data_IF_425694415762
#
_entry.id   IF_425694415762
#
_cell.length_a   1.000
_cell.length_b   1.000
_cell.length_c   1.000
_cell.angle_alpha   90.00
_cell.angle_beta   90.00
_cell.angle_gamma   90.00
#
_symmetry.space_group_name_H-M   'P 1'
#
loop_
_entity.id
_entity.type
_entity.pdbx_description
1 polymer ?
#
# COMPACT_ATOMS: atom_id res chain seq x y z
N UNK A 1 6.05 37.12 -0.88
CA UNK A 1 7.14 36.71 -1.11
C UNK A 1 6.41 35.17 -0.74
N UNK A 2 7.04 34.30 -1.93
CA UNK A 2 6.67 32.78 -1.83
C UNK A 2 7.39 31.65 -0.54
N UNK A 3 6.79 31.21 0.18
CA UNK A 3 6.91 30.57 1.57
C UNK A 3 7.73 29.50 1.07
N UNK A 4 9.28 29.33 1.41
CA UNK A 4 9.79 28.73 1.86
C UNK A 4 10.14 27.46 2.70
N UNK A 5 10.28 26.55 2.58
CA UNK A 5 9.83 25.35 3.42
C UNK A 5 11.52 24.85 4.08
N UNK A 6 11.62 25.04 5.79
CA UNK A 6 12.91 24.94 5.90
C UNK A 6 12.83 22.98 6.11
N UNK A 7 12.12 21.94 5.76
CA UNK A 7 12.19 21.00 5.79
C UNK A 7 13.48 20.42 4.72
N UNK A 8 14.19 19.41 5.41
CA UNK A 8 15.77 19.06 4.50
C UNK A 8 15.44 17.49 4.19
N UNK A 9 14.83 17.23 3.00
CA UNK A 9 14.19 16.04 2.76
C UNK A 9 15.19 16.39 1.16
N UNK A 10 16.67 15.31 0.95
CA UNK A 10 17.34 14.95 -0.24
C UNK A 10 15.89 14.33 -1.07
N UNK A 11 16.59 15.00 -2.19
CA UNK A 11 15.32 14.15 -3.57
C UNK A 11 16.21 13.18 -3.69
N UNK A 12 15.52 12.28 -3.76
CA UNK A 12 15.71 10.70 -4.23
C UNK A 12 15.96 10.72 -6.11
N UNK A 13 16.72 10.64 -6.24
CA UNK A 13 17.20 11.22 -7.83
C UNK A 13 17.46 9.52 -8.29
N UNK A 14 18.05 9.96 -9.36
CA UNK A 14 18.57 8.55 -10.64
C UNK A 14 19.18 7.49 -9.91
N UNK A 15 20.03 7.55 -9.08
CA UNK A 15 20.91 6.41 -7.94
C UNK A 15 19.74 5.53 -7.35
N UNK A 16 18.91 6.35 -6.66
CA UNK A 16 18.10 5.62 -5.88
C UNK A 16 17.33 4.35 -6.89
N UNK A 17 16.63 5.08 -8.32
CA UNK A 17 16.07 4.16 -9.37
C UNK A 17 16.94 2.85 -9.82
N UNK A 18 18.23 3.35 -9.82
CA UNK A 18 19.35 2.70 -10.21
C UNK A 18 19.37 1.19 -9.26
N UNK A 19 20.01 1.46 -8.10
CA UNK A 19 19.78 1.07 -6.86
C UNK A 19 18.97 0.09 -6.48
N UNK A 20 17.21 0.68 -6.93
CA UNK A 20 16.06 -0.25 -6.86
C UNK A 20 16.05 -1.31 -7.65
N UNK A 21 16.84 -1.42 -9.34
CA UNK A 21 16.39 -1.97 -10.49
C UNK A 21 17.74 -3.01 -10.35
N UNK A 22 18.81 -2.76 -9.72
CA UNK A 22 19.85 -3.61 -9.11
C UNK A 22 19.95 -4.61 -7.60
N UNK A 23 19.01 -3.77 -7.49
CA UNK A 23 18.54 -4.81 -5.75
C UNK A 23 17.17 -6.17 -6.36
N UNK A 24 16.39 -5.58 -7.43
CA UNK A 24 15.63 -6.52 -7.70
C UNK A 24 15.65 -7.18 -8.66
N UNK A 25 16.93 -6.90 -9.77
CA UNK A 25 17.24 -7.82 -10.19
C UNK A 25 17.81 -8.95 -9.13
N UNK A 26 18.94 -8.81 -8.34
CA UNK A 26 19.45 -9.71 -7.17
C UNK A 26 18.50 -10.53 -6.63
N UNK A 27 17.16 -10.11 -6.39
CA UNK A 27 16.22 -11.13 -6.14
C UNK A 27 15.69 -11.76 -7.14
N UNK A 28 15.62 -11.87 -7.52
CA UNK A 28 15.32 -12.54 -9.04
C UNK A 28 16.75 -13.83 -9.26
N UNK A 29 17.80 -13.05 -8.85
CA UNK A 29 18.94 -14.47 -8.62
C UNK A 29 18.73 -15.35 -7.62
N UNK A 30 18.24 -14.66 -5.92
CA UNK A 30 18.19 -15.31 -5.08
C UNK A 30 17.07 -16.26 -4.64
N UNK A 31 16.07 -15.38 -4.99
CA UNK A 31 14.97 -16.37 -4.88
C UNK A 31 13.90 -16.91 -5.80
N UNK A 32 13.53 -18.76 -5.19
CA UNK A 32 12.54 -19.15 -6.12
C UNK A 32 11.45 -18.78 -6.79
N UNK A 33 10.64 -17.71 -6.32
CA UNK A 33 9.50 -17.35 -6.34
C UNK A 33 9.36 -16.41 -6.49
N UNK A 34 8.42 -15.61 -7.71
CA UNK A 34 7.98 -14.13 -7.94
C UNK A 34 6.39 -13.87 -8.05
N UNK A 35 5.63 -13.19 -6.70
CA UNK A 35 4.46 -13.12 -6.69
C UNK A 35 4.34 -11.48 -7.46
N UNK A 36 3.40 -11.05 -7.90
CA UNK A 36 2.67 -9.66 -8.17
C UNK A 36 1.56 -10.23 -7.50
N UNK A 37 1.17 -9.22 -6.28
CA UNK A 37 0.04 -8.25 -5.59
C UNK A 37 -0.78 -7.44 -6.03
N UNK A 38 -2.05 -7.59 -5.84
CA UNK A 38 -2.43 -6.26 -5.65
C UNK A 38 -2.77 -5.78 -3.70
N UNK A 39 -2.96 -4.58 -4.44
CA UNK A 39 -3.37 -3.64 -2.75
C UNK A 39 -4.90 -3.05 -3.02
N UNK A 40 -5.72 -3.13 -1.63
CA UNK A 40 -6.29 -2.03 -1.91
C UNK A 40 -6.37 -1.13 -0.84
N UNK A 41 -6.14 0.35 -1.31
CA UNK A 41 -6.76 0.87 0.01
C UNK A 41 -5.19 0.98 1.30
N UNK A 42 -4.03 0.56 0.50
CA UNK A 42 -3.10 0.38 1.51
C UNK A 42 -2.45 1.39 2.18
N UNK A 43 -1.79 1.30 3.71
CA UNK A 43 -1.27 2.35 4.36
C UNK A 43 0.20 1.33 4.68
N UNK A 44 0.84 2.85 4.85
CA UNK A 44 3.11 2.20 4.77
C UNK A 44 2.75 1.20 5.68
N UNK A 45 2.24 1.59 7.28
CA UNK A 45 1.91 1.08 8.76
C UNK A 45 2.06 -0.41 8.56
N UNK A 46 0.73 -1.20 7.97
CA UNK A 46 0.42 -2.13 7.06
C UNK A 46 1.51 -2.78 5.98
N UNK A 47 1.85 -2.44 5.12
CA UNK A 47 3.13 -2.32 4.49
C UNK A 47 3.97 -3.21 5.18
N UNK A 48 4.30 -1.99 6.38
CA UNK A 48 5.80 -2.47 7.31
C UNK A 48 5.42 -4.09 8.00
N UNK A 49 4.23 -4.14 8.49
CA UNK A 49 3.59 -4.86 9.48
C UNK A 49 3.86 -6.40 8.30
N UNK A 50 3.23 -6.54 7.26
CA UNK A 50 3.55 -7.32 6.25
C UNK A 50 5.36 -7.84 5.89
N UNK A 51 5.41 -6.93 5.68
CA UNK A 51 7.02 -7.00 5.58
C UNK A 51 8.31 -7.67 6.78
N UNK A 52 7.69 -7.16 8.07
CA UNK A 52 8.08 -7.53 9.25
C UNK A 52 7.89 -8.71 9.30
N UNK A 53 6.61 -10.02 8.96
CA UNK A 53 6.14 -11.24 8.96
C UNK A 53 6.45 -11.92 7.60
N UNK A 54 7.23 -11.01 6.76
CA UNK A 54 7.78 -12.07 5.46
C UNK A 54 9.17 -11.37 5.94
N UNK A 55 9.94 -11.05 6.72
CA UNK A 55 11.59 -10.69 6.44
C UNK A 55 12.26 -11.92 6.19
N UNK A 56 12.18 -13.29 5.85
CA UNK A 56 12.25 -13.87 5.28
C UNK A 56 12.22 -13.83 3.32
N UNK A 57 12.15 -12.89 3.18
CA UNK A 57 11.63 -12.67 1.76
C UNK A 57 11.64 -11.19 1.58
N UNK A 58 11.04 -10.68 0.06
CA UNK A 58 11.42 -9.05 -0.23
C UNK A 58 10.54 -8.55 -0.91
N UNK A 59 9.85 -7.45 -0.30
CA UNK A 59 8.39 -6.97 -0.71
C UNK A 59 9.04 -5.97 -1.38
N UNK A 60 8.39 -5.28 -2.83
CA UNK A 60 8.76 -4.39 -3.57
C UNK A 60 7.51 -3.82 -3.97
N UNK A 61 7.23 -2.37 -3.20
CA UNK A 61 6.01 -1.45 -3.46
C UNK A 61 6.55 -0.28 -4.15
N UNK A 62 6.58 -0.24 -5.54
CA UNK A 62 6.98 1.57 -6.08
C UNK A 62 6.37 1.78 -6.76
N UNK A 63 7.22 2.18 -8.28
CA UNK A 63 6.55 2.36 -8.94
C UNK A 63 6.98 1.11 -10.42
N UNK A 64 5.67 0.89 -10.39
CA UNK A 64 5.56 -0.02 -11.44
C UNK A 64 6.70 0.16 -13.04
N UNK A 65 6.41 0.81 -13.78
CA UNK A 65 7.59 1.24 -14.64
C UNK A 65 9.09 1.02 -14.55
N UNK A 66 9.09 1.43 -13.11
CA UNK A 66 10.89 0.73 -12.80
C UNK A 66 11.30 -0.24 -12.03
N UNK A 67 9.90 -1.47 -11.78
CA UNK A 67 10.25 -2.69 -11.99
C UNK A 67 9.77 -3.45 -12.84
N UNK A 68 9.28 -2.92 -13.57
CA UNK A 68 9.24 -3.30 -15.09
C UNK A 68 10.61 -3.16 -15.94
N UNK A 69 11.23 -2.22 -15.80
CA UNK A 69 12.43 -2.05 -16.16
C UNK A 69 13.63 -2.85 -15.98
N UNK A 70 13.20 -3.38 -14.53
CA UNK A 70 14.13 -3.87 -13.79
C UNK A 70 14.12 -5.73 -14.14
N UNK A 71 12.98 -5.95 -14.43
CA UNK A 71 12.62 -7.39 -14.84
C UNK A 71 12.64 -7.29 -16.61
N UNK A 72 12.43 -6.74 -17.40
CA UNK A 72 11.97 -6.58 -18.84
C UNK A 72 10.69 -6.43 -19.26
N UNK A 73 10.35 -5.47 -20.32
CA UNK A 73 9.11 -5.28 -21.14
C UNK A 73 8.98 -6.38 -21.79
N UNK A 74 9.69 -6.44 -22.64
CA UNK A 74 9.87 -7.03 -23.54
C UNK A 74 10.77 -8.67 -23.74
N UNK A 75 10.69 -9.48 -24.41
CA UNK A 75 11.74 -10.80 -24.53
C UNK A 75 13.03 -10.18 -24.77
N UNK A 76 13.24 -9.20 -25.71
CA UNK A 76 14.86 -8.81 -25.98
C UNK A 76 15.27 -8.04 -25.07
N UNK A 77 14.48 -7.78 -23.97
CA UNK A 77 14.92 -6.74 -22.50
C UNK A 77 15.10 -7.03 -21.34
N UNK A 78 14.75 -9.14 -21.27
CA UNK A 78 14.56 -9.58 -20.12
C UNK A 78 15.62 -10.02 -19.42
N UNK A 79 15.61 -9.91 -18.28
CA UNK A 79 16.99 -9.40 -17.42
C UNK A 79 16.88 -11.76 -17.47
N UNK A 80 15.81 -12.37 -17.26
CA UNK A 80 16.11 -13.64 -17.23
C UNK A 80 14.30 -13.84 -18.14
N UNK A 81 14.40 -15.17 -18.25
CA UNK A 81 14.07 -15.63 -19.86
C UNK A 81 12.35 -15.86 -18.71
N UNK A 82 11.47 -15.31 -19.75
CA UNK A 82 9.64 -15.20 -19.49
C UNK A 82 9.85 -14.30 -18.29
N UNK A 83 10.49 -12.72 -17.54
CA UNK A 83 10.39 -12.14 -17.16
C UNK A 83 9.83 -11.02 -17.24
N UNK A 84 9.43 -10.61 -18.96
CA UNK A 84 8.36 -9.91 -19.06
C UNK A 84 6.97 -9.95 -18.99
N UNK A 85 6.80 -11.49 -19.01
CA UNK A 85 5.50 -12.11 -18.71
C UNK A 85 5.09 -11.26 -17.28
N UNK A 86 6.21 -11.80 -16.46
CA UNK A 86 5.63 -10.64 -15.29
C UNK A 86 5.10 -9.28 -15.03
N UNK A 87 6.20 -8.52 -16.30
CA UNK A 87 5.90 -7.77 -16.08
C UNK A 87 4.65 -6.44 -16.78
N UNK A 88 4.07 -7.78 -17.78
CA UNK A 88 2.62 -7.65 -18.09
C UNK A 88 1.42 -7.20 -16.90
N UNK A 89 1.74 -7.99 -15.95
CA UNK A 89 0.83 -8.16 -14.77
C UNK A 89 0.96 -6.33 -13.81
N UNK A 90 1.85 -5.84 -14.08
CA UNK A 90 2.61 -4.63 -13.29
C UNK A 90 1.43 -3.34 -13.42
N UNK A 91 0.16 -3.83 -13.17
CA UNK A 91 -0.59 -2.39 -13.47
C UNK A 91 -1.69 -1.80 -12.25
N UNK A 92 -1.64 -1.10 -11.96
CA UNK A 92 -2.60 -0.59 -10.97
C UNK A 92 -1.86 -0.52 -9.63
N UNK A 93 -2.25 -0.33 -8.77
CA UNK A 93 -1.75 -0.62 -7.34
C UNK A 93 -0.99 -1.71 -6.78
N UNK A 94 -0.16 -2.25 -7.73
CA UNK A 94 0.42 -3.83 -7.56
C UNK A 94 1.81 -3.67 -6.95
N UNK A 95 2.31 -4.51 -6.19
CA UNK A 95 3.86 -4.92 -5.49
C UNK A 95 4.32 -6.06 -6.18
N UNK A 96 5.72 -6.55 -5.82
CA UNK A 96 6.46 -7.76 -6.01
C UNK A 96 7.07 -8.53 -4.88
N UNK A 97 6.53 -9.90 -4.37
CA UNK A 97 7.00 -10.43 -2.87
C UNK A 97 7.67 -11.61 -4.29
N UNK A 98 9.37 -11.42 -3.60
CA UNK A 98 10.31 -12.62 -4.15
C UNK A 98 10.46 -13.34 -2.40
N UNK A 99 10.14 -14.51 -2.58
CA UNK A 99 10.31 -15.76 -1.98
C UNK A 99 10.59 -16.53 -1.96
N UNK A 100 11.29 -17.75 -0.99
CA UNK A 100 11.34 -19.01 -1.67
C UNK A 100 10.31 -20.08 -0.71
N UNK A 101 9.24 -19.60 -0.55
CA UNK A 101 7.70 -20.35 0.48
C UNK A 101 7.16 -20.40 -1.19
N UNK A 102 6.46 -21.46 -0.95
CA UNK A 102 5.61 -21.98 -2.04
C UNK A 102 4.04 -21.44 -2.36
N UNK A 103 3.45 -21.69 -3.16
CA UNK A 103 2.29 -20.92 -4.00
C UNK A 103 1.55 -21.22 -2.57
N UNK A 104 0.77 -22.08 -2.40
CA UNK A 104 0.43 -23.04 -1.00
C UNK A 104 0.35 -21.52 0.26
N UNK A 105 1.72 -22.09 0.49
CA UNK A 105 1.97 -21.31 2.04
C UNK A 105 1.02 -19.51 2.02
N UNK A 106 2.05 -19.21 0.60
CA UNK A 106 1.63 -17.51 0.04
C UNK A 106 0.21 -17.33 0.02
N UNK A 107 -0.42 -17.86 -0.64
CA UNK A 107 -2.23 -17.96 -0.77
C UNK A 107 -2.75 -18.16 0.34
N UNK A 108 -2.20 -19.21 1.26
CA UNK A 108 -2.37 -19.28 2.69
C UNK A 108 -2.22 -18.28 3.89
N UNK A 109 -1.46 -17.43 3.57
CA UNK A 109 -0.97 -16.01 4.28
C UNK A 109 -1.70 -15.35 4.40
N UNK A 110 -1.69 -14.85 2.57
CA UNK A 110 -2.31 -13.73 2.34
C UNK A 110 -3.92 -13.59 2.53
N UNK A 111 -4.70 -14.84 2.51
CA UNK A 111 -5.84 -15.26 2.65
C UNK A 111 -6.46 -14.71 4.11
N UNK A 112 -5.41 -15.00 4.72
CA UNK A 112 -6.53 -14.93 6.48
C UNK A 112 -5.52 -13.39 6.73
N UNK A 113 -4.71 -12.85 5.91
CA UNK A 113 -4.30 -11.33 6.53
C UNK A 113 -5.28 -10.52 6.22
N UNK A 114 -6.32 -10.30 7.23
CA UNK A 114 -6.91 -9.33 6.85
C UNK A 114 -7.34 -8.22 8.33
N UNK A 115 -7.17 -6.70 7.66
CA UNK A 115 -7.10 -5.69 8.62
C UNK A 115 -7.96 -4.96 8.61
N UNK A 116 -8.83 -4.05 9.53
CA UNK A 116 -9.64 -3.08 9.97
C UNK A 116 -9.29 -1.59 9.82
N UNK A 117 -9.85 -1.42 8.68
CA UNK A 117 -9.44 0.57 8.61
C UNK A 117 -10.57 0.94 8.38
N UNK A 118 -10.58 2.80 8.05
CA UNK A 118 -11.69 3.32 8.22
C UNK A 118 -11.65 3.79 6.87
N UNK A 119 -13.13 3.99 6.55
CA UNK A 119 -13.39 4.32 5.06
C UNK A 119 -13.13 5.26 4.29
N UNK A 120 -13.15 5.32 2.91
CA UNK A 120 -12.24 6.43 2.55
C UNK A 120 -13.72 6.72 1.68
N UNK A 121 -13.39 8.07 1.18
CA UNK A 121 -14.68 8.64 0.23
C UNK A 121 -14.60 7.45 -0.70
N UNK A 122 -15.95 7.01 -1.32
CA UNK A 122 -16.14 6.50 -2.64
C UNK A 122 -16.26 4.95 -2.07
N UNK A 123 -15.32 4.58 -1.15
CA UNK A 123 -15.88 3.05 -0.53
C UNK A 123 -17.65 2.66 -0.45
N UNK A 124 -17.94 1.74 -0.77
CA UNK A 124 -19.08 1.20 -1.13
C UNK A 124 -19.21 1.00 1.27
N UNK A 125 -20.22 1.06 1.54
CA UNK A 125 -20.25 0.86 2.88
C UNK A 125 -20.81 -0.77 2.91
N UNK A 126 -19.82 -1.67 3.86
CA UNK A 126 -20.47 -2.64 3.73
C UNK A 126 -21.36 -3.25 4.21
N UNK A 127 -21.89 -2.38 5.17
CA UNK A 127 -23.51 -1.92 6.50
C UNK A 127 -23.59 -0.65 6.20
N UNK A 128 -25.14 -0.65 7.07
CA UNK A 128 -25.59 0.76 7.23
C UNK A 128 -25.27 0.72 8.97
N UNK A 129 -24.73 2.67 8.70
CA UNK A 129 -24.53 3.02 10.27
C UNK A 129 -25.76 3.66 10.67
N UNK A 130 -26.52 3.82 12.09
CA UNK A 130 -27.38 4.10 12.54
C UNK A 130 -27.11 4.77 13.95
N UNK A 131 -26.71 6.13 14.38
CA UNK A 131 -26.43 6.42 15.72
C UNK A 131 -27.91 6.94 16.50
N UNK A 132 -28.20 6.05 17.30
CA UNK A 132 -29.35 6.38 18.74
C UNK A 132 -29.11 7.84 19.25
N UNK A 133 -30.86 8.56 19.87
CA UNK A 133 -30.83 10.04 19.93
C UNK A 133 -30.10 9.30 21.19
N UNK A 134 -29.47 10.49 21.72
CA UNK A 134 -29.16 11.06 23.32
C UNK A 134 -27.40 11.79 22.81
N UNK A 135 -26.98 11.68 24.26
CA UNK A 135 -25.89 12.20 24.45
C UNK A 135 -24.41 11.64 23.71
N UNK A 136 -23.71 12.14 22.71
CA UNK A 136 -22.51 11.52 21.85
C UNK A 136 -21.20 11.94 23.14
N UNK A 137 -21.11 11.11 23.72
CA UNK A 137 -19.76 10.98 24.97
C UNK A 137 -18.27 10.93 24.33
N UNK A 138 -18.33 9.85 23.12
CA UNK A 138 -17.37 9.71 21.99
C UNK A 138 -17.09 11.16 21.62
N UNK A 139 -17.39 12.05 21.23
CA UNK A 139 -16.76 13.30 20.80
C UNK A 139 -17.00 14.77 21.54
N UNK A 140 -15.67 15.40 21.47
CA UNK A 140 -15.35 16.34 22.39
C UNK A 140 -16.44 17.42 22.12
N UNK A 141 -16.57 18.27 23.20
CA UNK A 141 -17.75 19.59 22.56
C UNK A 141 -17.39 20.46 21.57
N UNK A 142 -15.84 20.50 21.48
CA UNK A 142 -15.05 21.32 20.32
C UNK A 142 -15.51 20.93 18.85
N UNK A 143 -15.85 19.10 18.82
CA UNK A 143 -16.43 19.09 17.74
C UNK A 143 -17.61 19.24 16.95
N UNK A 144 -18.34 19.07 17.96
CA UNK A 144 -19.60 20.00 17.65
C UNK A 144 -20.30 20.71 16.83
N UNK A 145 -19.73 21.75 15.99
CA UNK A 145 -19.85 22.36 14.67
C UNK A 145 -19.27 21.78 13.66
N UNK A 146 -18.74 20.68 13.60
CA UNK A 146 -18.38 20.31 12.40
C UNK A 146 -19.28 19.22 12.50
N UNK A 147 -19.61 18.45 13.49
CA UNK A 147 -20.56 17.15 13.51
C UNK A 147 -21.77 17.57 12.53
N UNK A 148 -22.06 19.13 13.06
CA UNK A 148 -23.68 19.57 12.68
C UNK A 148 -23.60 19.86 10.97
N UNK A 149 -21.82 20.14 10.38
CA UNK A 149 -22.02 20.89 9.48
C UNK A 149 -21.52 19.04 8.11
N UNK A 150 -22.09 18.44 8.94
CA UNK A 150 -21.57 16.98 8.30
C UNK A 150 -23.11 16.46 7.75
N UNK A 151 -23.96 17.61 9.07
CA UNK A 151 -25.62 16.97 8.69
C UNK A 151 -26.24 16.24 9.43
N UNK A 152 -25.47 16.26 11.09
CA UNK A 152 -26.18 15.25 12.02
C UNK A 152 -26.80 16.28 13.24
N UNK A 153 -27.42 16.30 13.41
CA UNK A 153 -28.65 17.51 14.42
C UNK A 153 -28.45 17.39 15.67
N UNK A 154 -27.04 18.39 16.19
CA UNK A 154 -26.61 17.96 17.29
C UNK A 154 -26.66 19.58 17.79
N UNK A 155 -26.83 19.59 19.33
CA UNK A 155 -26.30 20.69 20.43
C UNK A 155 -25.85 20.80 21.51
N UNK A 156 -25.27 21.55 21.55
CA UNK A 156 -24.27 21.39 23.25
C UNK A 156 -25.38 21.68 24.31
N UNK A 157 -25.23 20.81 25.08
CA UNK A 157 -26.86 21.33 26.26
C UNK A 157 -25.68 20.74 27.38
N UNK A 158 -25.21 22.09 28.35
CA UNK A 158 -24.62 22.31 29.74
C UNK A 158 -23.02 21.69 29.61
N UNK A 159 -22.41 22.32 27.99
CA UNK A 159 -21.02 22.04 27.68
C UNK A 159 -20.72 20.36 27.93
#
# INVERSE_FOLDING_TARGET
LPAVSLTRTPRKGLEAKQALIAELRRCVDTYKYIFVFSVANMRNNKLKDVRNAWKHSRIFFGKNKVMMVALGREPSSEYKENLHKVSKHLRGEVGLLFTNRTRDEVDEWFSRFRELDFARAGNKAPYGVSLDTGPLEQFPHSMEPQLRQLGLPTALKKG
#
